data_IF_644372753329
#
_entry.id   IF_644372753329
#
_cell.length_a   1.000
_cell.length_b   1.000
_cell.length_c   1.000
_cell.angle_alpha   90.00
_cell.angle_beta   90.00
_cell.angle_gamma   90.00
#
_symmetry.space_group_name_H-M   'P 1'
#
loop_
_entity.id
_entity.type
_entity.pdbx_description
1 polymer ?
#
# COMPACT_ATOMS: atom_id res chain seq x y z
N UNK A 1 -12.70 4.94 32.11
CA UNK A 1 -12.54 4.99 30.50
C UNK A 1 -12.60 6.34 30.60
N UNK A 2 -11.29 6.82 29.84
CA UNK A 2 -10.94 7.42 29.15
C UNK A 2 -11.90 8.44 28.30
N UNK A 3 -12.50 10.04 28.94
CA UNK A 3 -12.93 10.20 27.90
C UNK A 3 -12.56 10.69 26.23
N UNK A 4 -12.95 10.22 25.14
CA UNK A 4 -12.87 10.37 23.94
C UNK A 4 -13.39 11.50 23.15
N UNK A 5 -13.13 12.05 22.20
CA UNK A 5 -14.12 13.17 21.46
C UNK A 5 -13.14 12.86 20.14
N UNK A 6 -14.25 13.10 18.96
CA UNK A 6 -13.87 13.86 17.64
C UNK A 6 -14.46 14.51 17.18
N UNK A 7 -13.43 15.60 16.81
CA UNK A 7 -13.92 16.52 16.09
C UNK A 7 -13.29 17.26 14.27
N UNK A 8 -14.18 16.97 13.61
CA UNK A 8 -13.39 17.21 12.21
C UNK A 8 -12.20 18.39 12.23
N UNK A 9 -11.67 18.11 11.45
CA UNK A 9 -10.56 19.13 11.15
C UNK A 9 -10.59 19.18 9.43
N UNK A 10 -11.29 20.45 8.86
CA UNK A 10 -11.58 20.75 7.09
C UNK A 10 -9.99 21.27 6.83
N UNK A 11 -9.77 20.50 6.19
CA UNK A 11 -8.15 20.25 5.33
C UNK A 11 -8.62 21.65 4.28
N UNK A 12 -7.24 22.03 4.47
CA UNK A 12 -7.58 23.46 3.05
C UNK A 12 -7.78 23.45 1.57
N UNK A 13 -8.33 22.40 1.62
CA UNK A 13 -8.97 21.96 0.64
C UNK A 13 -9.85 21.01 0.69
N UNK A 14 -11.17 20.85 0.62
CA UNK A 14 -12.00 19.22 1.10
C UNK A 14 -11.84 18.13 -0.08
N UNK A 15 -11.14 17.12 0.30
CA UNK A 15 -10.47 15.96 -0.40
C UNK A 15 -11.82 15.37 -0.78
N UNK A 16 -12.18 14.83 -1.97
CA UNK A 16 -13.03 13.52 -1.75
C UNK A 16 -12.01 12.10 -1.13
N UNK A 17 -10.84 12.10 -1.05
CA UNK A 17 -10.02 10.52 -0.94
C UNK A 17 -9.67 11.00 0.36
N UNK A 18 -9.46 12.29 1.45
CA UNK A 18 -8.52 12.28 2.45
C UNK A 18 -9.62 13.03 2.91
N UNK A 19 -9.71 12.79 4.57
CA UNK A 19 -10.34 13.60 5.59
C UNK A 19 -9.42 13.68 6.90
N UNK A 20 -9.27 15.17 7.21
CA UNK A 20 -8.58 14.81 8.57
C UNK A 20 -9.67 15.62 9.90
N UNK A 21 -9.32 14.66 11.23
CA UNK A 21 -9.79 14.80 12.24
C UNK A 21 -9.05 14.99 13.48
N UNK A 22 -9.50 16.04 14.63
CA UNK A 22 -9.01 16.21 15.81
C UNK A 22 -9.41 14.80 16.45
N UNK A 23 -8.55 14.01 17.12
CA UNK A 23 -9.04 13.41 18.38
C UNK A 23 -8.56 13.84 19.57
N UNK A 24 -9.57 13.87 20.55
CA UNK A 24 -9.29 14.43 22.09
C UNK A 24 -9.42 13.41 22.80
N UNK A 25 -8.38 12.89 23.70
CA UNK A 25 -7.98 11.75 24.60
C UNK A 25 -7.75 12.52 26.27
N UNK A 26 -9.33 12.24 27.10
CA UNK A 26 -8.39 12.62 28.44
C UNK A 26 -8.00 11.80 28.98
N UNK A 27 -6.78 11.74 29.74
CA UNK A 27 -5.79 11.01 30.11
C UNK A 27 -6.33 10.88 31.83
N UNK A 28 -5.59 9.79 32.60
CA UNK A 28 -6.09 9.75 34.22
C UNK A 28 -5.86 10.61 34.96
N UNK A 29 -4.66 11.44 34.21
CA UNK A 29 -4.09 12.61 35.29
C UNK A 29 -4.68 13.91 34.98
N UNK A 30 -6.26 13.79 34.69
CA UNK A 30 -7.24 15.07 34.10
C UNK A 30 -6.36 15.93 32.99
N UNK A 31 -5.20 15.71 32.55
CA UNK A 31 -4.85 16.08 30.71
C UNK A 31 -5.40 15.57 29.61
N UNK A 32 -5.28 16.43 28.73
CA UNK A 32 -6.12 16.11 27.66
C UNK A 32 -5.09 16.13 26.74
N UNK A 33 -4.75 14.88 25.64
CA UNK A 33 -3.99 14.79 24.46
C UNK A 33 -4.45 15.32 23.51
N UNK A 34 -4.32 15.98 22.09
CA UNK A 34 -4.67 15.76 21.16
C UNK A 34 -4.36 15.26 19.87
N UNK A 35 -4.45 14.30 18.87
CA UNK A 35 -3.80 13.57 18.05
C UNK A 35 -4.63 14.12 17.00
N UNK A 36 -4.00 13.99 15.53
CA UNK A 36 -4.38 14.88 14.35
C UNK A 36 -4.07 13.26 13.70
N UNK A 37 -5.36 13.25 12.95
CA UNK A 37 -5.97 12.29 12.48
C UNK A 37 -6.23 11.97 10.94
N UNK A 38 -5.53 11.06 9.81
CA UNK A 38 -5.48 11.27 8.70
C UNK A 38 -6.72 10.14 8.18
N UNK A 39 -7.66 10.37 7.17
CA UNK A 39 -8.64 9.00 6.96
C UNK A 39 -9.15 9.06 5.55
N UNK A 40 -8.85 8.10 5.07
CA UNK A 40 -9.43 7.82 3.35
C UNK A 40 -11.07 7.82 3.57
N UNK A 41 -11.68 7.50 4.56
CA UNK A 41 -12.70 7.86 4.64
C UNK A 41 -13.45 8.54 5.84
N UNK A 42 -14.91 9.59 5.64
CA UNK A 42 -15.64 10.62 6.67
C UNK A 42 -16.07 9.71 7.97
N UNK A 43 -15.95 10.20 8.91
CA UNK A 43 -16.39 9.73 10.09
C UNK A 43 -16.96 10.91 10.71
N UNK A 44 -17.99 10.35 11.49
CA UNK A 44 -18.56 11.31 12.48
C UNK A 44 -18.63 11.08 13.88
N UNK A 45 -17.94 10.06 14.23
CA UNK A 45 -17.82 9.53 15.29
C UNK A 45 -16.80 8.49 15.63
N UNK A 46 -16.08 7.98 16.29
CA UNK A 46 -14.59 7.43 17.19
C UNK A 46 -14.54 6.16 16.62
N UNK A 47 -16.17 5.67 16.49
CA UNK A 47 -16.36 3.92 15.66
C UNK A 47 -16.12 3.99 14.25
N UNK A 48 -16.40 5.29 13.76
CA UNK A 48 -16.06 5.08 12.02
C UNK A 48 -14.51 5.17 12.45
N UNK A 49 -13.43 5.52 13.00
CA UNK A 49 -12.05 5.51 12.51
C UNK A 49 -11.69 3.60 13.04
N UNK A 50 -12.50 2.92 13.56
CA UNK A 50 -12.23 1.43 13.63
C UNK A 50 -12.71 0.84 12.87
N UNK A 51 -12.24 0.67 11.65
CA UNK A 51 -13.19 -0.45 10.30
C UNK A 51 -11.92 -1.73 10.18
N UNK A 52 -12.48 -2.46 10.03
CA UNK A 52 -12.39 -3.63 9.62
C UNK A 52 -12.20 -4.15 7.93
N UNK A 53 -12.42 -3.55 7.22
CA UNK A 53 -12.06 -3.14 6.06
C UNK A 53 -10.83 -2.88 5.20
N UNK A 54 -10.45 -3.16 4.11
CA UNK A 54 -8.78 -2.98 3.39
C UNK A 54 -9.39 -1.59 2.69
N UNK A 55 -8.37 -1.17 2.68
CA UNK A 55 -8.55 0.07 1.76
C UNK A 55 -7.36 0.15 0.30
N UNK A 56 -7.03 -1.00 0.25
CA UNK A 56 -6.02 -1.33 -0.53
C UNK A 56 -5.53 -2.33 -0.69
N UNK A 57 -4.76 -3.00 -1.61
CA UNK A 57 -3.60 -3.76 -2.17
C UNK A 57 -2.15 -3.92 -2.26
N UNK A 58 -1.06 -4.27 -1.75
CA UNK A 58 -0.28 -4.40 -2.16
C UNK A 58 0.44 -5.47 -3.05
N UNK A 59 1.21 -5.48 -4.10
CA UNK A 59 1.14 -6.92 -4.97
C UNK A 59 2.27 -7.67 -4.72
N UNK A 60 2.80 -8.45 -3.91
CA UNK A 60 4.11 -9.15 -4.24
C UNK A 60 3.97 -10.35 -4.71
N UNK A 61 4.90 -9.78 -6.11
CA UNK A 61 4.85 -10.23 -7.49
C UNK A 61 6.11 -11.32 -7.73
N UNK A 62 6.27 -12.69 -8.22
CA UNK A 62 7.03 -13.64 -8.26
C UNK A 62 7.46 -14.57 -9.62
N UNK A 63 8.64 -14.36 -10.40
CA UNK A 63 8.91 -15.04 -11.27
C UNK A 63 8.76 -16.49 -10.88
N UNK A 64 7.72 -17.52 -11.98
CA UNK A 64 7.62 -18.86 -11.93
C UNK A 64 8.35 -19.38 -10.92
N UNK A 65 9.39 -19.00 -11.11
CA UNK A 65 10.92 -19.99 -10.29
C UNK A 65 11.26 -19.28 -8.76
N UNK A 66 10.19 -18.56 -8.63
CA UNK A 66 10.51 -17.74 -7.46
C UNK A 66 11.86 -16.73 -7.59
N UNK A 67 12.98 -16.78 -8.57
CA UNK A 67 13.80 -16.21 -8.35
C UNK A 67 13.60 -14.39 -8.35
N UNK A 68 13.20 -13.85 -8.93
CA UNK A 68 12.83 -12.89 -8.95
C UNK A 68 11.64 -11.89 -8.47
N UNK A 69 11.94 -10.90 -8.20
CA UNK A 69 10.45 -10.42 -7.80
C UNK A 69 10.09 -9.00 -8.86
N UNK A 70 8.74 -8.78 -9.09
CA UNK A 70 8.32 -7.74 -9.41
C UNK A 70 8.09 -6.42 -8.37
N UNK A 71 8.45 -5.57 -9.39
CA UNK A 71 8.77 -4.20 -9.04
C UNK A 71 8.66 -3.26 -9.00
N UNK A 72 8.14 -1.69 -8.99
CA UNK A 72 7.84 -0.98 -9.35
C UNK A 72 8.69 0.67 -9.62
N UNK A 73 8.85 1.22 -9.88
CA UNK A 73 9.31 3.13 -9.33
C UNK A 73 8.22 4.23 -9.49
N UNK A 74 7.73 4.77 -9.15
CA UNK A 74 6.43 5.63 -8.91
C UNK A 74 6.46 7.19 -8.74
N UNK A 75 6.27 7.97 -9.66
CA UNK A 75 6.30 9.37 -8.62
C UNK A 75 5.10 9.07 -7.69
N UNK A 76 5.44 9.58 -6.75
CA UNK A 76 4.47 9.81 -4.78
C UNK A 76 4.51 11.66 -4.73
N UNK A 77 3.41 11.65 -5.44
CA UNK A 77 3.32 13.55 -4.50
C UNK A 77 3.45 13.76 -3.18
N UNK A 78 2.68 13.01 -2.35
CA UNK A 78 3.68 13.35 -0.58
C UNK A 78 4.87 13.21 -0.66
N UNK A 79 5.63 12.80 -1.08
CA UNK A 79 7.38 13.01 -1.12
C UNK A 79 7.59 13.25 -2.31
N UNK A 80 7.20 14.11 -3.13
CA UNK A 80 7.69 14.91 -4.42
C UNK A 80 9.03 14.36 -4.83
N UNK A 81 8.68 12.75 -4.97
CA UNK A 81 9.77 12.19 -5.54
C UNK A 81 9.55 10.34 -6.16
N UNK A 82 10.16 10.15 -6.83
CA UNK A 82 10.37 8.45 -7.19
C UNK A 82 10.36 7.80 -6.12
N UNK A 83 9.52 6.79 -5.97
CA UNK A 83 9.30 5.72 -4.99
C UNK A 83 9.91 4.15 -5.00
N UNK A 84 10.81 3.50 -5.08
CA UNK A 84 10.80 2.03 -5.58
C UNK A 84 9.44 1.23 -4.58
N UNK A 85 8.51 0.75 -4.79
CA UNK A 85 7.19 -0.31 -4.45
C UNK A 85 7.30 -1.30 -5.30
N UNK A 86 6.21 -2.38 -4.49
CA UNK A 86 5.71 -3.18 -5.66
C UNK A 86 4.65 -2.51 -5.58
N UNK A 87 3.65 -3.17 -6.91
CA UNK A 87 2.32 -2.61 -7.65
C UNK A 87 1.03 -2.72 -6.03
N UNK A 88 0.15 -1.95 -5.85
CA UNK A 88 -0.51 -1.44 -5.42
C UNK A 88 -1.78 -0.55 -5.77
N UNK A 89 -2.80 -0.81 -5.37
CA UNK A 89 -4.08 0.40 -5.63
C UNK A 89 -4.92 0.11 -4.65
N UNK A 90 -5.87 1.29 -4.96
CA UNK A 90 -7.49 0.88 -3.75
C UNK A 90 -8.09 0.22 -4.23
N UNK A 91 -8.88 -0.45 -3.27
CA UNK A 91 -9.35 -1.61 -3.50
C UNK A 91 -11.34 -0.65 -4.22
N UNK A 92 -11.32 -1.12 -5.23
CA UNK A 92 -12.36 -0.43 -6.19
C UNK A 92 -13.89 -1.31 -4.94
N UNK A 93 -15.37 -0.60 -5.76
CA UNK A 93 -16.35 -0.73 -4.80
C UNK A 93 -16.58 -2.29 -5.73
N UNK A 94 -16.22 -2.52 -6.84
CA UNK A 94 -16.97 -3.65 -8.05
C UNK A 94 -15.66 -4.84 -7.78
N UNK A 95 -14.99 -4.54 -6.54
CA UNK A 95 -14.06 -5.56 -6.36
C UNK A 95 -14.21 -6.34 -5.13
N UNK A 96 -14.39 -7.44 -5.42
CA UNK A 96 -15.62 -8.65 -4.79
C UNK A 96 -14.34 -9.35 -3.53
N UNK A 97 -13.24 -8.96 -3.78
CA UNK A 97 -12.15 -9.56 -2.97
C UNK A 97 -10.46 -8.61 -3.03
N UNK A 98 -10.17 -9.04 -2.22
CA UNK A 98 -8.27 -8.77 -2.48
C UNK A 98 -7.32 -9.12 -3.34
N UNK A 99 -7.94 -10.42 -3.93
CA UNK A 99 -7.50 -10.85 -4.97
C UNK A 99 -7.34 -10.35 -6.27
N UNK A 100 -9.53 -9.95 -6.82
CA UNK A 100 -9.27 -9.53 -7.40
C UNK A 100 -8.85 -7.81 -7.79
N UNK A 101 -8.69 -7.32 -6.61
CA UNK A 101 -8.38 -5.99 -6.84
C UNK A 101 -6.72 -6.07 -7.28
N UNK A 102 -6.06 -6.91 -6.37
CA UNK A 102 -4.71 -6.79 -6.76
C UNK A 102 -4.29 -8.10 -8.54
N UNK A 103 -5.22 -8.28 -8.82
CA UNK A 103 -4.93 -8.99 -10.04
C UNK A 103 -5.28 -7.63 -11.28
N UNK A 104 -6.46 -7.24 -10.75
CA UNK A 104 -6.76 -5.48 -11.28
C UNK A 104 -5.47 -4.96 -11.56
N UNK A 105 -5.14 -4.19 -10.44
CA UNK A 105 -3.81 -3.06 -10.34
C UNK A 105 -2.65 -3.95 -11.12
N UNK A 106 -2.47 -5.23 -10.69
CA UNK A 106 -1.09 -6.03 -11.42
C UNK A 106 -1.12 -5.45 -12.95
N UNK A 107 -2.38 -6.05 -13.54
CA UNK A 107 -2.54 -5.72 -14.52
C UNK A 107 -2.21 -4.68 -14.87
N UNK A 108 -3.09 -3.48 -14.83
CA UNK A 108 -3.40 -2.12 -15.05
C UNK A 108 -1.38 -1.22 -14.50
N UNK A 109 -0.94 -1.40 -13.67
CA UNK A 109 0.03 -1.00 -13.46
C UNK A 109 1.39 -1.26 -13.71
N UNK A 110 1.40 -3.26 -14.42
CA UNK A 110 2.69 -3.76 -14.80
C UNK A 110 2.26 -4.46 -16.21
N UNK A 111 1.23 -4.79 -16.82
CA UNK A 111 0.78 -5.30 -18.32
C UNK A 111 0.51 -6.79 -17.77
N UNK A 112 1.26 -7.31 -16.28
CA UNK A 112 1.42 -8.68 -16.21
C UNK A 112 0.31 -9.51 -15.89
N UNK A 113 0.41 -10.92 -16.55
CA UNK A 113 -0.83 -11.64 -16.20
C UNK A 113 -0.42 -12.33 -14.86
N UNK A 114 -1.64 -12.35 -14.08
CA UNK A 114 -1.22 -13.33 -12.79
C UNK A 114 -1.58 -15.13 -13.03
N UNK A 115 -0.44 -15.84 -13.08
CA UNK A 115 -0.89 -16.86 -13.17
C UNK A 115 -1.74 -17.67 -11.98
N UNK A 116 -0.94 -17.17 -10.81
CA UNK A 116 -1.35 -17.69 -9.65
C UNK A 116 -1.45 -16.69 -8.53
N UNK A 117 -2.92 -16.58 -7.40
CA UNK A 117 -2.43 -16.41 -6.27
C UNK A 117 -2.21 -17.03 -5.15
N UNK A 118 -1.29 -17.06 -4.81
CA UNK A 118 -0.21 -17.99 -3.55
C UNK A 118 -0.90 -18.11 -2.76
N UNK A 119 -1.27 -16.63 -1.80
CA UNK A 119 -1.08 -16.24 -0.66
C UNK A 119 -2.02 -14.91 -0.19
N UNK A 120 -3.29 -14.67 0.39
CA UNK A 120 -3.53 -14.08 0.97
C UNK A 120 -3.93 -13.05 2.61
N UNK A 121 -2.95 -11.79 2.78
CA UNK A 121 -2.99 -11.29 4.38
C UNK A 121 -4.10 -10.39 4.41
N UNK A 122 -4.83 -10.61 5.03
CA UNK A 122 -5.50 -10.28 6.05
C UNK A 122 -5.16 -8.41 5.96
N UNK A 123 -6.13 -7.09 5.56
CA UNK A 123 -5.65 -5.76 5.60
C UNK A 123 -4.80 -5.42 7.25
N UNK A 124 -3.88 -4.43 6.88
CA UNK A 124 -3.02 -4.07 8.49
C UNK A 124 -2.87 -2.95 8.21
N UNK A 125 -2.44 -2.16 9.12
CA UNK A 125 -2.43 -0.68 8.66
C UNK A 125 -1.12 0.01 8.59
N UNK A 126 -1.06 1.04 7.94
CA UNK A 126 -0.03 1.46 7.56
C UNK A 126 0.98 2.13 8.26
N UNK A 127 0.36 2.68 8.76
CA UNK A 127 1.23 3.75 9.61
C UNK A 127 0.03 4.32 10.60
N UNK A 128 0.02 3.73 11.63
CA UNK A 128 -1.21 3.84 12.97
C UNK A 128 -0.96 4.94 14.25
N UNK A 129 0.04 5.91 14.11
CA UNK A 129 0.56 7.05 14.43
C UNK A 129 -0.09 7.62 13.89
N UNK A 130 -0.51 7.93 12.64
CA UNK A 130 -0.85 9.09 11.38
C UNK A 130 -2.28 8.52 10.92
N UNK A 131 -2.55 7.78 10.49
CA UNK A 131 -3.57 7.24 9.73
C UNK A 131 -3.86 5.67 10.39
N UNK A 132 -5.38 5.40 9.86
CA UNK A 132 -6.07 4.44 10.13
C UNK A 132 -6.31 3.52 8.59
N UNK A 133 -5.66 4.39 7.15
CA UNK A 133 -5.42 3.43 6.43
C UNK A 133 -4.61 1.99 6.53
N UNK A 134 -5.17 0.78 5.94
CA UNK A 134 -4.97 -0.36 5.98
C UNK A 134 -4.65 -1.18 4.58
N UNK A 135 -3.68 -1.74 4.59
CA UNK A 135 -3.46 -2.34 3.26
C UNK A 135 -3.40 -3.99 3.47
N UNK A 136 -4.10 -5.00 2.57
CA UNK A 136 -3.82 -6.06 2.20
C UNK A 136 -2.68 -6.71 1.17
N UNK A 137 -1.68 -7.49 1.96
CA UNK A 137 -0.88 -7.88 1.04
C UNK A 137 -1.28 -9.22 0.02
N UNK A 138 -1.04 -9.33 -0.98
CA UNK A 138 -1.33 -10.15 -2.03
C UNK A 138 -0.46 -11.02 -2.91
N UNK A 139 -0.08 -12.16 -2.17
CA UNK A 139 1.10 -13.01 -3.14
C UNK A 139 0.88 -13.22 -4.56
N UNK A 140 1.57 -13.30 -5.48
CA UNK A 140 1.43 -14.08 -6.49
C UNK A 140 2.80 -14.47 -7.74
N UNK A 141 2.12 -15.66 -8.04
CA UNK A 141 3.00 -15.71 -9.58
C UNK A 141 2.57 -15.22 -10.15
N UNK A 142 3.19 -14.73 -11.15
CA UNK A 142 3.11 -13.85 -12.93
C UNK A 142 3.60 -14.58 -14.18
N UNK A 143 2.91 -14.27 -15.24
CA UNK A 143 3.90 -14.81 -16.18
C UNK A 143 5.11 -13.97 -16.66
N UNK A 144 6.62 -14.44 -16.14
CA UNK A 144 7.73 -13.62 -16.24
C UNK A 144 8.10 -14.31 -17.69
N UNK A 145 7.53 -14.99 -18.53
CA UNK A 145 7.61 -15.21 -19.88
C UNK A 145 6.69 -14.29 -21.31
N UNK A 146 6.10 -13.85 -20.52
CA UNK A 146 4.81 -12.87 -21.50
C UNK A 146 5.57 -11.98 -22.09
N UNK A 147 5.09 -11.95 -23.55
CA UNK A 147 6.20 -10.88 -24.71
C UNK A 147 5.50 -10.07 -24.95
N UNK A 148 4.23 -9.79 -24.98
CA UNK A 148 3.03 -8.40 -25.24
C UNK A 148 2.83 -8.06 -23.89
N UNK A 149 3.56 -7.50 -22.58
CA UNK A 149 3.56 -6.76 -21.79
C UNK A 149 3.41 -5.23 -21.79
N UNK A 150 2.33 -4.56 -21.47
CA UNK A 150 1.53 -3.15 -21.86
C UNK A 150 0.48 -2.93 -20.66
N UNK A 151 1.09 -2.07 -19.78
CA UNK A 151 0.71 -0.75 -18.90
C UNK A 151 -0.67 -0.64 -19.14
N UNK A 152 -1.37 0.06 -18.40
CA UNK A 152 -2.49 0.57 -18.78
C UNK A 152 -3.00 1.63 -17.57
N UNK A 153 -1.90 2.54 -17.38
CA UNK A 153 -2.09 3.79 -16.34
C UNK A 153 -2.71 4.75 -16.49
N UNK A 154 -3.39 4.91 -15.41
CA UNK A 154 -4.10 6.44 -15.27
C UNK A 154 -3.63 7.44 -15.82
N UNK A 155 -3.98 8.32 -16.18
CA UNK A 155 -3.45 9.90 -16.29
C UNK A 155 -3.05 10.44 -15.10
N UNK A 156 -2.97 9.71 -14.18
CA UNK A 156 -2.09 10.46 -12.59
C UNK A 156 -0.76 9.76 -12.34
N UNK A 157 -0.77 8.52 -12.91
CA UNK A 157 0.15 7.83 -12.80
C UNK A 157 1.52 7.99 -13.75
N UNK A 158 2.45 8.14 -12.84
CA UNK A 158 4.03 7.64 -13.65
C UNK A 158 4.80 6.26 -13.05
N UNK A 159 4.70 5.40 -13.69
CA UNK A 159 5.33 4.04 -12.91
C UNK A 159 6.35 3.50 -14.15
N UNK A 160 7.14 2.72 -13.95
CA UNK A 160 7.95 2.58 -14.25
C UNK A 160 8.44 0.43 -13.98
N UNK A 161 8.15 -0.38 -14.64
CA UNK A 161 8.34 -1.42 -13.91
C UNK A 161 9.67 -2.38 -14.15
N UNK A 162 9.98 -3.38 -12.89
CA UNK A 162 11.37 -4.00 -13.18
C UNK A 162 11.31 -5.01 -12.59
N UNK A 163 11.65 -6.10 -12.88
CA UNK A 163 12.47 -7.16 -12.49
C UNK A 163 13.43 -7.38 -11.93
N UNK A 164 13.87 -8.05 -10.44
CA UNK A 164 15.04 -7.81 -9.54
C UNK A 164 14.94 -9.25 -9.64
N UNK A 165 16.01 -9.85 -9.64
CA UNK A 165 16.96 -11.21 -8.68
C UNK A 165 17.11 -10.66 -7.39
N UNK A 166 17.96 -11.30 -6.82
CA UNK A 166 18.43 -11.36 -5.47
C UNK A 166 19.33 -10.01 -5.57
N UNK A 167 20.25 -10.06 -6.28
CA UNK A 167 21.42 -9.66 -6.50
C UNK A 167 21.24 -8.22 -6.81
N UNK A 168 19.74 -7.82 -7.28
CA UNK A 168 19.38 -6.43 -7.77
C UNK A 168 18.77 -5.68 -6.74
N UNK A 169 18.00 -7.05 -6.25
CA UNK A 169 17.00 -6.53 -4.96
C UNK A 169 18.26 -5.74 -3.96
N UNK A 170 19.31 -6.48 -3.75
CA UNK A 170 20.11 -5.99 -2.64
C UNK A 170 20.66 -4.55 -3.14
N UNK A 171 21.20 -4.39 -4.54
CA UNK A 171 21.52 -3.04 -4.92
C UNK A 171 20.22 -2.29 -4.81
N UNK A 172 19.05 -2.18 -5.03
CA UNK A 172 17.96 -1.62 -4.41
C UNK A 172 17.71 -0.79 -3.05
N UNK A 173 17.38 -1.84 -2.01
CA UNK A 173 18.20 -1.71 -0.89
C UNK A 173 19.46 -0.53 -0.17
N UNK A 174 20.51 -0.80 -0.87
CA UNK A 174 21.68 -0.40 -1.00
C UNK A 174 22.08 0.88 -1.18
N UNK A 175 21.16 1.07 -2.26
CA UNK A 175 20.85 2.39 -3.18
C UNK A 175 20.11 3.50 -2.70
N UNK A 176 20.71 4.81 -3.01
CA UNK A 176 19.73 6.10 -2.93
C UNK A 176 18.63 6.48 -3.00
N UNK A 177 18.01 6.10 -3.63
CA UNK A 177 16.59 6.16 -4.65
C UNK A 177 15.94 5.89 -3.04
N UNK A 178 14.57 6.92 -3.12
CA UNK A 178 13.44 6.16 -2.17
C UNK A 178 12.82 4.79 -2.25
N UNK A 179 12.60 4.40 -0.82
CA UNK A 179 12.09 3.02 -0.95
C UNK A 179 11.05 3.16 0.24
N UNK A 180 9.71 2.23 -0.35
CA UNK A 180 8.91 1.49 0.52
C UNK A 180 9.17 1.12 1.79
N UNK A 181 8.68 1.21 2.78
CA UNK A 181 8.98 0.35 3.93
C UNK A 181 8.57 -0.89 3.88
N UNK A 182 7.56 -1.27 3.33
CA UNK A 182 7.33 -2.84 2.98
C UNK A 182 8.05 -3.38 2.29
N UNK A 183 7.85 -2.65 1.17
CA UNK A 183 9.06 -3.15 0.52
C UNK A 183 10.70 -3.24 0.67
N UNK A 184 10.93 -2.51 1.13
CA UNK A 184 12.50 -2.27 1.88
C UNK A 184 12.42 -4.12 3.03
N UNK A 185 11.26 -4.30 3.79
CA UNK A 185 11.46 -5.82 4.58
C UNK A 185 11.09 -6.73 4.22
N UNK A 186 10.27 -6.71 2.56
CA UNK A 186 9.68 -7.88 1.81
C UNK A 186 11.22 -8.31 0.71
N UNK A 187 12.16 -7.59 0.53
CA UNK A 187 13.37 -7.41 0.00
C UNK A 187 14.65 -7.76 0.53
N UNK A 188 14.30 -7.59 1.77
CA UNK A 188 15.85 -8.07 2.56
C UNK A 188 15.00 -9.52 3.10
N UNK A 189 14.00 -9.65 3.35
CA UNK A 189 13.45 -11.74 3.50
C UNK A 189 13.93 -12.27 2.04
N UNK A 190 13.42 -12.10 0.73
CA UNK A 190 13.49 -12.61 -0.29
C UNK A 190 15.02 -12.38 -0.73
N UNK A 191 16.34 -11.62 0.25
CA UNK A 191 17.85 -11.84 0.27
C UNK A 191 18.02 -12.77 0.32
N UNK A 192 17.65 -13.08 2.09
CA UNK A 192 17.73 -13.73 2.43
C UNK A 192 17.54 -15.40 2.79
N UNK A 193 16.24 -15.53 1.93
CA UNK A 193 15.66 -17.17 1.66
C UNK A 193 16.87 -18.09 1.19
N UNK A 194 16.82 -19.15 1.76
CA UNK A 194 17.74 -19.99 1.24
C UNK A 194 16.69 -21.32 0.61
N UNK A 195 17.51 -21.57 -0.36
CA UNK A 195 17.44 -22.58 -1.45
C UNK A 195 17.34 -23.57 -0.89
#
# INVERSE_FOLDING_TARGET
MKNISIESNDLVDPSRFIHGYKVMVQLDNGETNRYDVVTRHPAENLEDLNRDEGDAVSIIARSADGERMLIIKEYRPPVNGYVWAFPAGLIDADDSSFEQAAARELKEETGYDVVRVDDVLRATYTSPGMTNETVAFVYMTVDDAQTDVHQHLEDSEDITVRWVDRAQARAVLEGADSIDQRMSLVLHEFIREKK
#
